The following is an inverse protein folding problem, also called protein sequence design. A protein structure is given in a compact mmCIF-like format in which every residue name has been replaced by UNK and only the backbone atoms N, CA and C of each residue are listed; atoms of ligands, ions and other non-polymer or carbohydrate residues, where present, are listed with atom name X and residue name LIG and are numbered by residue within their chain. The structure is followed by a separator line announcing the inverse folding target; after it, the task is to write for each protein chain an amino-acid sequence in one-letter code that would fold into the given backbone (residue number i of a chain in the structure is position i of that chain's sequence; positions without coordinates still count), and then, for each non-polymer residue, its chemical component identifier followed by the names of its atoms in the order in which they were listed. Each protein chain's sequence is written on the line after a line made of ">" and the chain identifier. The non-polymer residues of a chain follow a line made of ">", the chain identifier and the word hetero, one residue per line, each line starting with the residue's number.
data_IF_826959741316
#
_entry.id   IF_826959741316
#
_cell.length_a   1.000
_cell.length_b   1.000
_cell.length_c   1.000
_cell.angle_alpha   90.00
_cell.angle_beta   90.00
_cell.angle_gamma   90.00
#
_symmetry.space_group_name_H-M   'P 1'
#
loop_
_entity.id
_entity.type
_entity.pdbx_description
1 polymer ?
#
# COMPACT_ATOMS: atom_id res chain seq x y z
N UNK A 1 -18.43 0.72 -15.09
CA UNK A 1 -18.31 1.94 -14.51
C UNK A 1 -16.86 1.99 -14.51
N UNK A 2 -16.39 2.79 -15.07
CA UNK A 2 -14.52 2.72 -15.36
C UNK A 2 -13.95 2.66 -13.71
N UNK A 3 -13.19 1.80 -13.66
CA UNK A 3 -12.49 1.90 -12.17
C UNK A 3 -11.38 2.40 -12.50
N UNK A 4 -11.05 3.77 -12.30
CA UNK A 4 -9.27 4.56 -12.23
C UNK A 4 -8.10 4.18 -11.30
N UNK A 5 -8.17 3.25 -10.71
CA UNK A 5 -7.39 2.05 -10.41
C UNK A 5 -6.70 0.99 -11.16
N UNK A 6 -7.44 0.43 -11.78
CA UNK A 6 -7.42 -0.31 -13.29
C UNK A 6 -6.80 0.44 -14.49
N UNK A 7 -7.26 1.30 -14.75
CA UNK A 7 -7.36 2.22 -15.59
C UNK A 7 -6.02 3.07 -15.98
N UNK A 8 -5.71 3.71 -14.54
CA UNK A 8 -4.31 4.05 -14.36
C UNK A 8 -2.77 3.19 -14.16
N UNK A 9 -3.01 2.29 -14.30
CA UNK A 9 -1.79 1.19 -14.09
C UNK A 9 -1.50 1.16 -12.53
N UNK A 10 -0.11 1.11 -11.89
CA UNK A 10 -0.01 0.06 -10.81
C UNK A 10 0.98 1.74 -10.30
N UNK A 11 -0.10 3.09 -9.51
CA UNK A 11 0.43 4.13 -8.69
C UNK A 11 -0.15 4.07 -7.45
N UNK A 12 1.01 4.44 -6.67
CA UNK A 12 0.81 4.27 -5.10
C UNK A 12 -0.32 5.63 -5.01
N UNK A 13 -1.27 4.74 -4.00
CA UNK A 13 -2.15 5.40 -3.68
C UNK A 13 -2.37 6.12 -2.17
N UNK A 14 -1.59 5.36 -1.39
CA UNK A 14 -1.26 5.57 0.02
C UNK A 14 0.04 5.17 -0.14
N UNK A 15 0.66 5.79 1.36
CA UNK A 15 2.29 5.39 1.99
C UNK A 15 2.05 5.83 3.24
N UNK A 16 3.10 4.80 4.30
CA UNK A 16 3.66 5.50 5.49
C UNK A 16 4.50 6.53 5.10
N UNK A 17 4.91 7.26 6.24
CA UNK A 17 5.80 8.47 5.84
C UNK A 17 6.00 8.80 7.69
N UNK A 18 7.30 8.85 7.84
CA UNK A 18 8.08 9.87 8.60
C UNK A 18 9.47 10.87 8.61
N UNK A 19 9.62 11.32 9.32
CA UNK A 19 10.56 11.87 9.79
C UNK A 19 11.70 11.16 9.68
N UNK A 20 13.06 11.73 8.94
CA UNK A 20 14.30 11.27 8.89
C UNK A 20 14.83 10.78 9.79
N UNK A 21 14.71 12.08 10.92
CA UNK A 21 15.40 11.74 11.99
C UNK A 21 14.41 10.73 13.06
N UNK A 22 13.43 10.74 12.75
CA UNK A 22 12.82 9.38 13.67
C UNK A 22 13.00 8.03 12.93
N UNK A 23 13.72 7.91 11.56
CA UNK A 23 14.10 6.99 11.03
C UNK A 23 15.59 6.12 11.43
N UNK A 24 16.13 7.18 11.97
CA UNK A 24 17.34 7.17 11.95
C UNK A 24 17.37 6.65 13.79
N UNK A 25 16.66 7.79 14.01
CA UNK A 25 16.31 7.26 15.71
C UNK A 25 16.30 6.22 16.79
N UNK A 26 15.03 5.68 15.27
CA UNK A 26 14.20 4.42 16.22
C UNK A 26 13.78 3.62 14.88
N UNK A 27 14.99 3.34 14.23
CA UNK A 27 14.85 1.89 12.93
C UNK A 27 14.42 0.54 13.46
N UNK A 28 13.85 0.31 14.73
CA UNK A 28 13.60 -1.40 15.69
C UNK A 28 12.37 -0.77 15.69
N UNK A 29 11.77 0.30 15.63
CA UNK A 29 9.87 0.46 15.82
C UNK A 29 9.55 0.54 14.61
N UNK A 30 10.46 1.13 13.41
CA UNK A 30 9.93 1.08 12.19
C UNK A 30 9.99 -0.36 11.49
N UNK A 31 11.21 -1.15 11.75
CA UNK A 31 11.23 -2.26 11.79
C UNK A 31 10.04 -3.01 12.04
N UNK A 32 9.63 -3.13 13.02
CA UNK A 32 8.53 -3.94 13.80
C UNK A 32 7.00 -3.59 13.18
N UNK A 33 6.71 -2.22 13.04
CA UNK A 33 5.91 -1.91 12.20
C UNK A 33 5.72 -2.35 10.84
N UNK A 34 6.66 -2.24 10.31
CA UNK A 34 6.68 -3.10 8.41
C UNK A 34 6.96 -4.54 8.93
N UNK A 35 7.44 -5.47 9.24
CA UNK A 35 7.25 -6.89 9.64
C UNK A 35 5.92 -7.02 10.03
N UNK A 36 5.02 -6.20 11.06
CA UNK A 36 3.59 -6.34 11.43
C UNK A 36 2.74 -6.21 10.34
N UNK A 37 3.24 -5.36 9.26
CA UNK A 37 2.35 -4.75 7.98
C UNK A 37 2.73 -6.07 7.21
N UNK A 38 4.10 -6.69 6.45
CA UNK A 38 4.37 -7.44 5.94
C UNK A 38 3.56 -8.73 6.54
N UNK A 39 3.01 -9.19 7.80
CA UNK A 39 2.54 -10.40 7.86
C UNK A 39 0.97 -10.39 7.84
N UNK A 40 0.46 -8.87 7.96
CA UNK A 40 -0.88 -8.45 6.85
C UNK A 40 -1.13 -8.73 5.44
N UNK A 41 0.04 -8.67 4.41
CA UNK A 41 0.02 -8.81 3.54
C UNK A 41 -0.02 -10.33 2.89
N UNK A 42 1.07 -11.00 3.99
CA UNK A 42 0.74 -12.79 3.89
C UNK A 42 -0.49 -13.58 4.15
N UNK A 43 -1.29 -12.66 5.45
CA UNK A 43 -2.38 -13.02 5.81
C UNK A 43 -3.62 -13.07 4.28
N UNK A 44 -3.51 -11.53 3.80
CA UNK A 44 -4.40 -11.17 2.62
C UNK A 44 -3.75 -12.73 1.61
N UNK A 45 -2.59 -12.84 1.06
CA UNK A 45 -2.06 -13.58 -0.12
C UNK A 45 -2.67 -15.03 0.06
N UNK A 46 -2.92 -15.32 1.20
CA UNK A 46 -2.79 -16.48 1.45
C UNK A 46 -4.70 -17.00 1.96
N UNK A 47 -5.42 -16.00 2.05
CA UNK A 47 -6.54 -16.30 2.60
C UNK A 47 -8.01 -15.57 1.86
N UNK A 48 -8.86 -16.17 1.55
CA UNK A 48 -10.25 -15.66 0.72
C UNK A 48 -10.81 -14.43 1.28
N UNK A 49 -10.82 -13.84 0.14
CA UNK A 49 -11.98 -12.79 0.60
C UNK A 49 -13.09 -12.89 1.88
N UNK A 50 -13.71 -14.05 1.95
CA UNK A 50 -14.51 -13.98 2.83
C UNK A 50 -13.79 -14.17 3.86
N UNK A 51 -12.57 -14.92 4.24
CA UNK A 51 -12.01 -15.02 5.46
C UNK A 51 -11.40 -13.55 5.64
N UNK A 52 -10.37 -12.89 4.92
CA UNK A 52 -10.24 -11.62 5.07
C UNK A 52 -11.22 -10.60 5.86
N UNK A 53 -12.36 -10.57 5.06
CA UNK A 53 -13.73 -9.64 5.60
C UNK A 53 -14.58 -10.49 7.20
N UNK A 54 -13.69 -11.66 7.34
CA UNK A 54 -14.19 -11.92 9.00
C UNK A 54 -13.57 -11.45 9.62
N UNK A 55 -12.16 -11.27 9.25
CA UNK A 55 -10.88 -10.87 10.67
C UNK A 55 -10.87 -9.10 10.58
N UNK A 56 -11.55 -8.71 9.18
CA UNK A 56 -11.29 -6.94 9.54
C UNK A 56 -12.57 -6.63 9.49
N UNK A 57 -13.76 -7.08 10.13
CA UNK A 57 -15.19 -6.60 10.32
C UNK A 57 -14.87 -6.01 11.75
N UNK A 58 -14.31 -6.45 12.73
CA UNK A 58 -14.32 -5.60 13.77
C UNK A 58 -13.99 -3.82 13.44
N UNK A 59 -13.76 -3.89 12.84
CA UNK A 59 -12.68 -2.24 12.50
C UNK A 59 -14.27 -1.52 11.72
N UNK A 60 -14.91 -2.46 11.29
CA UNK A 60 -16.06 -1.63 10.62
C UNK A 60 -17.59 -2.09 11.08
N UNK A 61 -17.80 -1.51 11.83
CA UNK A 61 -19.54 -2.45 12.69
C UNK A 61 -20.30 -1.65 12.14
N UNK A 62 -20.37 -0.47 11.23
CA UNK A 62 -21.26 -0.25 10.67
C UNK A 62 -21.41 -0.98 9.13
N UNK A 63 -20.97 -1.57 8.65
CA UNK A 63 -21.25 -2.41 7.37
C UNK A 63 -21.34 -3.78 7.58
N UNK A 64 -22.58 -4.20 7.19
CA UNK A 64 -22.63 -5.71 7.20
C UNK A 64 -22.05 -6.45 6.37
N UNK A 65 -21.58 -8.08 6.42
CA UNK A 65 -20.86 -8.94 6.15
C UNK A 65 -20.70 -9.32 4.73
N UNK A 66 -22.03 -8.70 4.01
CA UNK A 66 -22.35 -9.16 2.59
C UNK A 66 -21.48 -8.22 1.86
N UNK A 67 -21.67 -6.56 2.78
CA UNK A 67 -21.35 -5.12 1.75
C UNK A 67 -19.54 -5.35 2.23
N UNK A 68 -19.24 -6.10 3.26
CA UNK A 68 -17.96 -5.67 3.61
C UNK A 68 -16.66 -6.92 2.57
N UNK A 69 -17.28 -8.13 2.44
CA UNK A 69 -16.85 -9.16 1.26
C UNK A 69 -16.84 -8.57 0.03
N UNK A 70 -17.87 -8.05 -0.16
CA UNK A 70 -18.36 -7.83 -1.65
C UNK A 70 -16.64 -6.49 -1.49
N UNK A 71 -16.80 -5.62 -0.50
CA UNK A 71 -15.46 -4.49 -0.98
C UNK A 71 -14.04 -5.42 -1.03
N UNK A 72 -14.25 -5.91 -0.16
CA UNK A 72 -12.71 -6.91 -0.33
C UNK A 72 -12.44 -7.50 -1.37
N UNK A 73 -13.40 -8.15 -2.16
CA UNK A 73 -13.23 -9.21 -3.36
C UNK A 73 -12.56 -8.06 -3.80
N UNK A 74 -13.25 -7.22 -4.42
CA UNK A 74 -13.64 -6.07 -5.43
C UNK A 74 -11.66 -5.82 -5.39
N UNK A 75 -11.31 -5.15 -4.00
CA UNK A 75 -9.57 -4.89 -4.06
C UNK A 75 -8.92 -6.06 -4.08
N UNK A 76 -9.51 -7.25 -3.49
CA UNK A 76 -8.16 -8.64 -4.21
C UNK A 76 -8.29 -8.85 -5.79
N UNK A 77 -9.42 -8.97 -6.47
CA UNK A 77 -9.50 -8.86 -7.77
C UNK A 77 -8.90 -7.90 -8.76
N UNK A 78 -8.52 -6.45 -7.83
CA UNK A 78 -7.89 -4.82 -8.71
C UNK A 78 -6.40 -5.28 -8.31
N UNK A 79 -5.92 -6.34 -7.68
CA UNK A 79 -4.48 -6.54 -6.73
C UNK A 79 -3.92 -5.58 -6.16
N UNK A 80 -5.00 -4.84 -5.61
CA UNK A 80 -4.88 -3.78 -4.93
C UNK A 80 -3.72 -3.57 -3.07
N UNK A 81 -4.23 -4.74 -3.28
CA UNK A 81 -2.87 -5.93 -2.02
C UNK A 81 -1.57 -6.68 -2.85
N UNK A 82 -0.55 -5.73 -2.77
CA UNK A 82 0.69 -6.68 -3.12
C UNK A 82 1.26 -7.61 -2.41
N UNK A 83 1.96 -8.29 -2.63
CA UNK A 83 2.64 -9.63 -1.96
C UNK A 83 3.59 -9.03 -0.92
N UNK A 84 4.03 -7.81 -1.35
CA UNK A 84 4.93 -7.56 -0.45
C UNK A 84 4.96 -6.02 -0.24
N UNK A 85 5.72 -4.92 0.68
CA UNK A 85 5.71 -3.67 1.17
C UNK A 85 6.70 -2.59 0.19
N UNK A 86 7.92 -3.43 -0.82
CA UNK A 86 8.35 -2.57 -1.30
C UNK A 86 7.56 -1.88 -2.24
N UNK A 87 8.19 -0.67 -2.30
CA UNK A 87 7.71 0.65 -3.35
C UNK A 87 7.93 0.88 -3.99
N UNK A 88 7.74 0.61 -5.10
CA UNK A 88 8.34 0.37 -6.93
C UNK A 88 8.31 1.84 -6.95
N UNK A 89 9.85 2.30 -7.80
CA UNK A 89 10.16 3.14 -8.58
C UNK A 89 9.90 3.19 -9.73
N UNK A 90 9.23 2.65 -10.54
CA UNK A 90 8.13 2.66 -11.85
C UNK A 90 6.87 3.15 -11.47
N UNK A 91 6.40 2.77 -10.40
CA UNK A 91 4.89 2.95 -10.10
C UNK A 91 4.97 4.56 -9.44
N UNK A 92 6.10 4.97 -8.76
CA UNK A 92 6.20 6.39 -8.26
C UNK A 92 6.55 7.20 -9.55
N UNK A 93 7.45 6.89 -10.54
CA UNK A 93 7.56 8.13 -11.65
C UNK A 93 6.31 8.01 -12.85
N UNK A 94 5.32 6.87 -12.42
CA UNK A 94 4.20 7.14 -12.95
C UNK A 94 3.27 7.96 -12.39
N UNK A 95 3.12 7.69 -10.98
CA UNK A 95 2.35 9.05 -10.39
C UNK A 95 2.48 10.37 -10.80
N UNK A 96 4.32 10.62 -11.00
CA UNK A 96 4.87 12.23 -11.35
C UNK A 96 4.58 12.50 -12.65
N UNK A 97 4.74 11.09 -13.33
CA UNK A 97 3.72 11.70 -15.07
C UNK A 97 2.66 11.93 -15.35
N UNK A 98 1.45 11.11 -14.16
CA UNK A 98 0.00 11.66 -14.20
C UNK A 98 -0.03 13.15 -13.48
N UNK A 99 0.44 13.71 -13.09
CA UNK A 99 0.64 14.78 -11.72
C UNK A 99 1.02 15.72 -13.07
N UNK A 100 2.62 15.72 -13.45
CA UNK A 100 2.93 16.46 -14.48
C UNK A 100 1.78 16.69 -15.68
N UNK A 101 1.47 15.97 -16.72
CA UNK A 101 0.37 15.86 -17.22
C UNK A 101 -0.59 17.03 -16.51
N UNK A 102 -1.44 16.64 -15.86
CA UNK A 102 -2.74 17.32 -15.04
C UNK A 102 -2.20 18.51 -14.41
N UNK A 103 -0.71 19.18 -14.99
CA UNK A 103 -0.27 20.43 -14.42
C UNK A 103 -0.10 20.47 -13.18
N UNK A 104 -0.34 19.62 -11.87
CA UNK A 104 -0.40 19.80 -10.36
C UNK A 104 0.96 19.30 -10.04
N UNK A 105 1.95 18.98 -10.76
CA UNK A 105 3.45 18.91 -9.89
C UNK A 105 4.21 19.64 -11.06
N UNK A 106 5.20 20.74 -10.86
CA UNK A 106 5.83 22.18 -11.54
C UNK A 106 7.47 21.27 -11.10
N UNK A 107 7.73 20.63 -10.24
CA UNK A 107 9.28 20.39 -10.44
C UNK A 107 8.78 18.47 -9.53
N UNK A 108 9.72 17.75 -10.03
CA UNK A 108 9.75 16.34 -9.86
C UNK A 108 10.52 15.86 -8.58
N UNK A 109 9.87 14.91 -7.99
CA UNK A 109 10.15 14.88 -6.62
C UNK A 109 11.50 13.47 -6.76
N UNK A 110 12.89 13.31 -6.42
CA UNK A 110 13.63 12.37 -6.62
C UNK A 110 13.29 11.19 -5.06
N UNK A 111 13.14 10.04 -5.82
CA UNK A 111 12.75 8.74 -5.35
C UNK A 111 13.22 8.67 -4.80
N UNK A 112 14.91 8.49 -4.70
CA UNK A 112 16.40 8.18 -3.97
C UNK A 112 16.26 8.73 -2.65
N UNK A 113 15.61 10.30 -2.83
CA UNK A 113 15.81 11.14 -1.81
C UNK A 113 14.48 11.43 -0.96
N UNK A 114 13.03 10.24 -0.97
CA UNK A 114 11.84 10.33 -0.60
C UNK A 114 11.77 9.08 -0.06
N UNK A 115 12.12 8.07 -0.67
CA UNK A 115 11.54 7.04 -0.14
C UNK A 115 13.12 5.74 0.24
N UNK A 116 12.43 4.95 1.23
CA UNK A 116 13.33 3.79 1.38
C UNK A 116 12.85 2.52 1.78
N UNK A 117 13.27 1.29 1.26
CA UNK A 117 12.71 0.15 0.72
C UNK A 117 13.23 -0.51 2.11
N UNK A 118 14.21 -0.41 2.13
CA UNK A 118 15.39 -0.88 3.55
C UNK A 118 14.60 -1.95 4.43
N UNK A 119 13.49 -1.30 5.42
CA UNK A 119 12.92 -1.87 6.29
C UNK A 119 11.66 -2.72 5.27
N UNK A 120 11.21 -2.67 4.10
CA UNK A 120 10.49 -3.40 3.58
C UNK A 120 11.25 -4.85 3.28
N UNK A 121 12.37 -4.73 2.40
CA UNK A 121 13.38 -5.62 2.03
C UNK A 121 13.90 -6.39 3.11
N UNK A 122 14.28 -6.51 4.46
CA UNK A 122 14.36 -6.76 5.56
C UNK A 122 13.51 -7.36 6.02
N UNK A 123 11.85 -7.05 5.98
CA UNK A 123 10.32 -7.80 5.86
C UNK A 123 10.43 -9.19 5.53
N UNK A 124 10.84 -9.41 4.34
CA UNK A 124 10.59 -10.06 3.06
C UNK A 124 11.63 -11.23 3.09
N UNK A 125 12.93 -10.84 3.75
CA UNK A 125 13.98 -11.54 4.08
C UNK A 125 14.18 -12.87 5.30
#
# INVERSE_FOLDING_TARGET
>A
MASLGVDSGYVPYTSYSAKTSFLNENPQIIQSFTNALQKGMDYVQNHSPEEIAQVISPQFPETDMDTLTTIVKRYYEQDTWKENLIFEKDSFELLQDILESAGELSDRADCENLVTTAFAEAAIS
#
